data_IF_448471075615
#
_entry.id   IF_448471075615
#
_cell.length_a   1.000
_cell.length_b   1.000
_cell.length_c   1.000
_cell.angle_alpha   90.00
_cell.angle_beta   90.00
_cell.angle_gamma   90.00
#
_symmetry.space_group_name_H-M   'P 1'
#
loop_
_entity.id
_entity.type
_entity.pdbx_description
1 polymer ?
#
# COMPACT_ATOMS: atom_id res chain seq x y z
N UNK A 1 14.22 -15.95 -2.97
CA UNK A 1 12.63 -15.93 -2.34
C UNK A 1 12.49 -15.72 -0.77
N UNK A 2 13.77 -15.91 -0.03
CA UNK A 2 14.12 -15.48 1.03
C UNK A 2 13.54 -14.33 1.53
N UNK A 3 14.35 -13.17 0.77
CA UNK A 3 14.58 -11.82 0.78
C UNK A 3 13.15 -11.15 0.67
N UNK A 4 12.37 -11.72 -0.68
CA UNK A 4 10.77 -11.43 -0.81
C UNK A 4 9.84 -11.46 0.41
N UNK A 5 10.23 -12.84 1.12
CA UNK A 5 9.44 -13.27 2.47
C UNK A 5 9.37 -12.39 3.32
N UNK A 6 11.06 -12.05 3.30
CA UNK A 6 11.41 -10.86 4.54
C UNK A 6 10.95 -9.95 4.58
N UNK A 7 10.94 -8.91 3.37
CA UNK A 7 10.41 -7.68 2.98
C UNK A 7 8.68 -8.13 3.34
N UNK A 8 7.90 -8.50 2.97
CA UNK A 8 6.42 -8.97 3.03
C UNK A 8 6.28 -8.84 4.23
N UNK A 9 6.94 -9.84 5.16
CA UNK A 9 6.59 -9.73 6.71
C UNK A 9 6.89 -8.39 7.18
N UNK A 10 8.26 -7.73 6.85
CA UNK A 10 8.48 -6.46 7.05
C UNK A 10 7.24 -5.26 7.13
N UNK A 11 6.94 -5.67 5.87
CA UNK A 11 6.11 -4.35 5.05
C UNK A 11 4.45 -4.46 6.11
N UNK A 12 4.06 -5.79 6.25
CA UNK A 12 2.94 -5.82 7.13
C UNK A 12 3.19 -5.44 8.72
N UNK A 13 4.76 -5.84 9.46
CA UNK A 13 4.41 -4.77 10.66
C UNK A 13 4.51 -3.81 10.43
N UNK A 14 4.97 -2.90 9.64
CA UNK A 14 4.86 -1.27 9.31
C UNK A 14 3.88 -0.76 9.19
N UNK A 15 2.27 -1.60 8.21
CA UNK A 15 1.35 -1.22 8.04
C UNK A 15 1.65 -0.64 6.69
N UNK A 16 2.66 -0.81 5.92
CA UNK A 16 2.59 -0.16 4.45
C UNK A 16 2.35 -1.49 3.37
N UNK A 17 1.28 -1.71 2.82
CA UNK A 17 0.97 -2.61 2.27
C UNK A 17 0.61 -2.38 1.03
N UNK A 18 1.74 -1.87 0.20
CA UNK A 18 1.84 -1.52 -1.33
C UNK A 18 3.07 -2.78 -1.98
N UNK A 19 3.10 -2.78 -3.35
CA UNK A 19 4.26 -3.37 -4.02
C UNK A 19 5.65 -3.17 -4.12
N UNK A 20 5.36 -1.20 -3.94
CA UNK A 20 6.71 -0.58 -3.80
C UNK A 20 7.10 -0.67 -2.15
N UNK A 21 6.35 -0.74 -1.29
CA UNK A 21 7.34 -0.83 0.06
C UNK A 21 7.67 -2.46 -0.21
N UNK A 22 7.49 -3.03 -0.88
CA UNK A 22 8.19 -4.29 -0.76
C UNK A 22 9.38 -4.57 -1.31
N UNK A 23 9.00 -3.95 -2.41
CA UNK A 23 10.45 -3.57 -3.56
C UNK A 23 11.51 -2.83 -2.99
N UNK A 24 11.21 -1.65 -1.90
CA UNK A 24 12.30 -1.16 -1.54
C UNK A 24 12.79 -1.95 -0.44
N UNK A 25 12.16 -2.32 0.05
CA UNK A 25 12.59 -3.47 1.52
C UNK A 25 13.69 -4.77 0.89
N UNK A 26 13.37 -5.41 -0.35
CA UNK A 26 13.93 -6.55 -0.97
C UNK A 26 15.53 -5.80 -1.58
N UNK A 27 15.10 -4.40 -2.00
CA UNK A 27 16.52 -4.28 -2.62
C UNK A 27 17.63 -3.38 -1.65
N UNK A 28 16.61 -2.87 -0.58
CA UNK A 28 17.29 -2.70 0.72
C UNK A 28 17.78 -3.75 1.42
N UNK A 29 17.29 -5.08 1.20
CA UNK A 29 17.89 -6.26 1.99
C UNK A 29 18.59 -6.75 1.19
N UNK A 30 18.93 -6.59 -0.08
CA UNK A 30 19.64 -6.81 -0.79
C UNK A 30 21.30 -6.41 -1.18
N UNK A 31 21.36 -4.70 -1.24
CA UNK A 31 22.01 -4.01 -0.70
C UNK A 31 22.77 -3.55 0.79
N UNK A 32 22.00 -4.13 1.52
CA UNK A 32 22.67 -4.39 2.98
C UNK A 32 22.43 -2.83 3.90
N UNK A 33 21.63 -2.20 3.28
CA UNK A 33 21.36 -0.35 3.73
C UNK A 33 20.16 -0.67 4.22
N UNK A 34 19.95 0.61 5.11
CA UNK A 34 18.87 0.43 6.02
C UNK A 34 17.55 0.84 5.11
N UNK A 35 16.68 0.20 5.63
CA UNK A 35 15.46 0.89 4.79
C UNK A 35 15.00 2.09 5.55
N UNK A 36 14.80 2.93 4.59
CA UNK A 36 14.31 4.46 4.90
C UNK A 36 12.76 4.34 3.92
N UNK A 37 12.09 3.64 4.31
CA UNK A 37 10.54 3.78 3.34
C UNK A 37 10.13 5.04 3.74
N UNK A 38 9.98 5.77 3.11
CA UNK A 38 8.99 6.78 3.03
C UNK A 38 8.15 6.97 1.90
N UNK A 39 7.20 6.46 1.54
CA UNK A 39 6.14 6.55 0.93
C UNK A 39 5.92 7.44 0.24
N UNK A 40 5.35 8.53 0.81
CA UNK A 40 5.61 10.15 0.35
C UNK A 40 6.85 10.82 -0.16
N UNK A 41 8.01 10.02 -0.66
CA UNK A 41 9.02 10.45 -1.52
C UNK A 41 9.13 9.08 -2.29
N UNK A 42 8.48 8.53 -2.11
CA UNK A 42 8.59 7.74 -4.05
C UNK A 42 8.31 8.19 -5.61
N UNK A 43 9.17 8.16 -6.48
CA UNK A 43 9.52 8.93 -7.19
C UNK A 43 7.98 9.31 -8.28
N UNK A 44 7.46 7.77 -8.01
CA UNK A 44 6.18 7.18 -8.96
C UNK A 44 5.63 6.63 -8.20
N UNK A 45 5.39 7.12 -6.97
CA UNK A 45 3.61 6.96 -6.34
C UNK A 45 2.63 8.31 -6.98
N UNK A 46 1.59 7.61 -7.55
CA UNK A 46 0.87 8.75 -7.67
C UNK A 46 0.12 9.34 -6.91
N UNK A 47 0.35 10.64 -6.16
CA UNK A 47 -0.30 11.56 -5.43
C UNK A 47 -2.07 10.91 -5.25
N UNK A 48 -2.15 10.46 -4.51
CA UNK A 48 -4.18 9.95 -4.53
C UNK A 48 -4.64 10.88 -3.90
N UNK A 49 -5.23 11.83 -5.04
CA UNK A 49 -6.31 12.93 -4.74
C UNK A 49 -7.45 11.88 -4.83
N UNK A 50 -7.42 11.58 -3.10
CA UNK A 50 -9.18 11.20 -3.16
C UNK A 50 -10.16 12.33 -2.54
N UNK A 51 -11.44 12.14 -3.29
CA UNK A 51 -12.16 13.22 -3.45
C UNK A 51 -13.06 12.48 -2.35
N UNK A 52 -13.35 13.11 -1.37
CA UNK A 52 -14.50 13.02 -0.24
C UNK A 52 -16.08 12.22 -0.71
N UNK A 53 -16.02 11.22 -0.99
CA UNK A 53 -17.08 10.58 -1.63
C UNK A 53 -18.56 10.81 -0.70
N UNK A 54 -19.62 11.57 -1.41
CA UNK A 54 -20.88 11.82 -1.13
C UNK A 54 -21.92 10.30 -0.68
N UNK A 55 -22.04 10.25 0.24
CA UNK A 55 -23.14 9.20 0.39
C UNK A 55 -24.45 8.86 0.09
N UNK A 56 -24.83 9.80 -0.64
CA UNK A 56 -25.98 9.86 -1.50
C UNK A 56 -25.76 9.35 -3.20
N UNK A 57 -24.42 9.11 -3.27
CA UNK A 57 -24.04 8.73 -4.75
C UNK A 57 -23.95 6.98 -4.77
N UNK A 58 -23.67 6.29 -3.00
CA UNK A 58 -23.79 4.36 -2.80
C UNK A 58 -25.14 4.53 -2.50
N UNK A 59 -25.77 5.30 -2.32
CA UNK A 59 -27.23 4.94 -1.73
C UNK A 59 -28.00 3.76 -2.70
N UNK A 60 -27.68 3.73 -3.71
CA UNK A 60 -28.34 2.53 -4.96
C UNK A 60 -27.52 0.99 -4.48
N UNK A 61 -26.93 0.85 -3.54
CA UNK A 61 -25.97 -0.12 -2.91
C UNK A 61 -26.83 -0.78 -1.68
N UNK A 62 -27.72 0.57 -0.90
CA UNK A 62 -27.92 0.10 0.38
C UNK A 62 -29.61 -0.75 -0.32
N UNK A 63 -29.99 -0.36 -1.27
CA UNK A 63 -31.62 -0.85 -2.17
C UNK A 63 -31.46 -2.28 -2.92
N UNK A 64 -30.51 -3.63 -1.97
CA UNK A 64 -29.79 -4.61 -2.46
C UNK A 64 -30.69 -5.53 -1.21
N UNK A 65 -31.96 -5.93 -0.89
CA UNK A 65 -32.80 -7.12 -0.48
C UNK A 65 -34.49 -7.05 -0.06
N UNK A 66 -35.21 -6.26 -1.16
CA UNK A 66 -36.10 -6.11 -1.05
C UNK A 66 -37.11 -6.86 -2.47
N UNK A 67 -37.02 -8.39 -2.41
CA UNK A 67 -37.95 -8.86 -3.22
C UNK A 67 -39.24 -9.25 -2.52
#
# INVERSE_FOLDING_TARGET
MEEVHAAVKTALQMGTISFDAVKHLVLCRIERRPPRLDLDVYPYQPRTQVQTTSPASYMCLTTGGAT
#
